data_IF_670340068103
#
_entry.id   IF_670340068103
#
_cell.length_a   1.000
_cell.length_b   1.000
_cell.length_c   1.000
_cell.angle_alpha   90.00
_cell.angle_beta   90.00
_cell.angle_gamma   90.00
#
_symmetry.space_group_name_H-M   'P 1'
#
loop_
_entity.id
_entity.type
_entity.pdbx_description
1 polymer ?
#
# COMPACT_ATOMS: atom_id res chain seq x y z
N UNK A 1 -24.88 -8.76 -54.14
CA UNK A 1 -25.80 -9.03 -52.54
C UNK A 1 -25.19 -9.42 -51.67
N UNK A 2 -25.22 -10.94 -51.60
CA UNK A 2 -24.13 -11.10 -50.15
C UNK A 2 -23.12 -11.38 -50.41
N UNK A 3 -22.02 -11.41 -51.17
CA UNK A 3 -20.43 -11.13 -51.01
C UNK A 3 -20.33 -9.71 -50.51
N UNK A 4 -21.11 -8.50 -51.17
CA UNK A 4 -20.78 -7.14 -50.42
C UNK A 4 -21.17 -7.46 -48.89
N UNK A 5 -22.33 -7.67 -48.64
CA UNK A 5 -23.33 -8.06 -46.94
C UNK A 5 -21.81 -9.08 -46.32
N UNK A 6 -21.18 -10.10 -46.71
CA UNK A 6 -20.09 -10.24 -45.95
C UNK A 6 -19.25 -9.47 -45.76
N UNK A 7 -18.94 -8.91 -46.57
CA UNK A 7 -17.46 -8.15 -46.88
C UNK A 7 -17.93 -7.16 -45.81
N UNK A 8 -19.16 -6.56 -45.60
CA UNK A 8 -19.58 -5.06 -45.13
C UNK A 8 -19.40 -5.55 -43.26
N UNK A 9 -19.98 -7.28 -43.22
CA UNK A 9 -20.39 -7.79 -41.98
C UNK A 9 -18.89 -7.90 -41.18
N UNK A 10 -18.02 -8.48 -42.15
CA UNK A 10 -16.68 -8.18 -41.92
C UNK A 10 -15.64 -7.19 -41.46
N UNK A 11 -16.09 -6.06 -42.20
CA UNK A 11 -15.31 -5.20 -41.54
C UNK A 11 -16.23 -4.46 -40.51
N UNK A 12 -17.60 -4.45 -39.86
CA UNK A 12 -17.90 -4.01 -39.04
C UNK A 12 -17.26 -4.84 -37.69
N UNK A 13 -17.02 -6.35 -37.88
CA UNK A 13 -16.50 -7.07 -37.02
C UNK A 13 -15.45 -6.45 -36.25
N UNK A 14 -14.64 -6.34 -36.94
CA UNK A 14 -13.12 -5.87 -37.23
C UNK A 14 -13.07 -4.28 -36.03
N UNK A 15 -14.02 -3.57 -36.62
CA UNK A 15 -13.92 -2.22 -36.21
C UNK A 15 -13.89 -2.39 -34.68
N UNK A 16 -15.81 -2.85 -34.27
CA UNK A 16 -15.64 -3.60 -32.62
C UNK A 16 -15.06 -4.15 -32.08
N UNK A 17 -14.01 -4.90 -32.43
CA UNK A 17 -12.85 -5.84 -31.70
C UNK A 17 -11.63 -4.47 -31.05
N UNK A 18 -11.72 -3.40 -32.12
CA UNK A 18 -10.27 -2.57 -31.63
C UNK A 18 -10.82 -1.77 -30.36
N UNK A 19 -12.17 -1.47 -30.20
CA UNK A 19 -12.63 -0.56 -29.20
C UNK A 19 -12.60 -1.18 -28.07
N UNK A 20 -12.80 -2.69 -27.92
CA UNK A 20 -12.98 -3.59 -26.76
C UNK A 20 -11.70 -3.82 -26.11
N UNK A 21 -10.87 -3.92 -27.32
CA UNK A 21 -9.33 -4.26 -27.10
C UNK A 21 -8.99 -2.98 -26.11
N UNK A 22 -9.28 -1.70 -26.98
CA UNK A 22 -8.42 -0.25 -25.91
C UNK A 22 -9.06 -0.15 -24.97
N UNK A 23 -10.59 -0.21 -24.85
CA UNK A 23 -11.06 -0.17 -23.24
C UNK A 23 -10.46 -1.18 -22.57
N UNK A 24 -10.15 -2.64 -22.53
CA UNK A 24 -9.39 -3.01 -21.83
C UNK A 24 -7.92 -2.36 -21.35
N UNK A 25 -7.44 -1.92 -22.27
CA UNK A 25 -6.03 -1.83 -22.09
C UNK A 25 -6.16 -0.51 -21.20
N UNK A 26 -7.06 0.27 -21.10
CA UNK A 26 -7.37 1.30 -20.38
C UNK A 26 -7.63 1.17 -18.85
N UNK A 27 -8.61 0.16 -19.03
CA UNK A 27 -8.52 -0.57 -17.24
C UNK A 27 -7.50 -1.16 -16.88
N UNK A 28 -6.54 -1.52 -17.40
CA UNK A 28 -5.60 -2.29 -16.96
C UNK A 28 -4.47 -1.10 -16.05
N UNK A 29 -4.84 0.06 -17.24
CA UNK A 29 -3.71 0.80 -16.31
C UNK A 29 -4.34 1.91 -15.51
N UNK A 30 -5.24 1.99 -15.75
CA UNK A 30 -6.55 2.74 -14.13
C UNK A 30 -6.61 1.83 -13.05
N UNK A 31 -6.30 0.34 -12.82
CA UNK A 31 -6.27 -0.41 -12.15
C UNK A 31 -4.73 -0.02 -11.42
N UNK A 32 -3.74 -0.10 -12.23
CA UNK A 32 -2.09 0.26 -11.61
C UNK A 32 -1.96 1.08 -11.24
N UNK A 33 -2.55 2.41 -11.84
CA UNK A 33 -2.49 3.93 -10.93
C UNK A 33 -3.27 3.73 -10.17
N UNK A 34 -4.25 3.33 -9.58
CA UNK A 34 -5.23 3.34 -8.48
C UNK A 34 -4.21 2.49 -7.56
N UNK A 35 -3.93 1.10 -7.74
CA UNK A 35 -2.45 0.84 -6.56
C UNK A 35 -1.14 1.43 -6.73
N UNK A 36 -0.79 2.24 -7.54
CA UNK A 36 0.51 3.30 -6.93
C UNK A 36 -0.03 4.28 -6.20
N UNK A 37 -1.07 4.67 -6.27
CA UNK A 37 -1.64 5.82 -5.75
C UNK A 37 -2.01 5.78 -4.26
N UNK A 38 -2.75 4.26 -4.31
CA UNK A 38 -2.60 3.63 -2.90
C UNK A 38 -1.70 3.70 -2.37
N UNK A 39 -0.51 2.98 -2.48
CA UNK A 39 0.59 2.51 -2.02
C UNK A 39 1.20 4.15 -1.78
N UNK A 40 1.45 4.98 -2.65
CA UNK A 40 1.94 6.21 -2.31
C UNK A 40 1.32 6.72 -1.01
N UNK A 41 0.15 6.83 -1.00
CA UNK A 41 -1.37 7.59 -0.03
C UNK A 41 -0.13 7.18 1.25
N UNK A 42 -0.04 6.27 1.43
CA UNK A 42 -0.33 4.71 2.60
C UNK A 42 1.11 5.63 2.97
N UNK A 43 2.66 5.47 2.36
CA UNK A 43 4.17 5.98 2.47
C UNK A 43 3.69 6.99 2.62
N UNK A 44 3.33 8.31 2.35
CA UNK A 44 3.37 9.53 2.85
C UNK A 44 2.58 9.42 4.02
N UNK A 45 1.56 9.07 4.46
CA UNK A 45 1.15 9.47 5.79
C UNK A 45 2.17 8.68 6.55
N UNK A 46 2.71 7.49 6.59
CA UNK A 46 3.70 7.21 7.79
C UNK A 46 5.17 8.29 7.41
N UNK A 47 5.04 8.96 6.62
CA UNK A 47 6.51 10.04 6.38
C UNK A 47 6.06 11.26 7.14
N UNK A 48 4.42 11.11 7.10
CA UNK A 48 4.17 12.28 8.03
C UNK A 48 4.18 12.14 9.27
N UNK A 49 3.91 10.76 9.64
CA UNK A 49 3.82 10.18 11.25
C UNK A 49 5.41 9.78 11.73
N UNK A 50 6.33 9.46 11.19
CA UNK A 50 7.66 9.90 11.35
C UNK A 50 8.32 11.50 11.46
N UNK A 51 7.67 12.21 10.87
CA UNK A 51 8.02 13.62 11.07
C UNK A 51 7.73 14.10 12.12
N UNK A 52 7.04 13.56 13.18
CA UNK A 52 6.40 14.05 14.62
C UNK A 52 8.20 13.66 15.34
N UNK A 53 8.56 14.19 16.17
CA UNK A 53 9.63 13.89 17.09
C UNK A 53 9.42 13.20 18.16
N UNK A 54 8.00 13.18 18.69
CA UNK A 54 7.82 12.64 19.66
C UNK A 54 7.07 11.21 19.11
N UNK A 55 7.09 10.80 17.82
CA UNK A 55 7.10 9.64 17.35
C UNK A 55 8.14 8.62 16.96
N UNK A 56 9.34 9.63 16.48
CA UNK A 56 10.67 9.14 16.45
C UNK A 56 10.82 8.88 17.24
N UNK A 57 11.24 9.74 18.28
CA UNK A 57 12.10 9.23 19.70
C UNK A 57 10.90 8.13 19.99
N UNK A 58 9.61 7.60 20.02
CA UNK A 58 9.01 6.64 20.64
C UNK A 58 9.97 4.97 19.52
N UNK A 59 10.20 5.28 18.13
CA UNK A 59 10.00 4.05 17.49
C UNK A 59 11.83 4.28 17.81
N UNK A 60 12.65 5.05 18.18
CA UNK A 60 14.24 4.82 17.99
C UNK A 60 14.13 4.19 19.33
N UNK A 61 13.27 4.14 20.61
CA UNK A 61 13.77 3.92 21.55
C UNK A 61 13.06 2.43 22.01
N UNK A 62 11.88 2.35 20.59
CA UNK A 62 11.36 0.46 20.58
C UNK A 62 12.60 -0.54 20.13
N UNK A 63 12.76 0.36 18.88
CA UNK A 63 13.44 -0.55 17.50
C UNK A 63 14.57 -0.46 17.87
N UNK A 64 15.35 0.52 18.60
CA UNK A 64 16.81 0.91 18.54
C UNK A 64 17.35 0.93 19.89
N UNK A 65 16.62 0.47 20.57
CA UNK A 65 16.90 0.61 22.25
C UNK A 65 17.97 1.96 22.80
N UNK A 66 17.83 3.38 22.24
CA UNK A 66 17.88 4.43 21.87
C UNK A 66 17.26 4.95 23.16
N UNK A 67 18.59 5.60 23.79
CA UNK A 67 18.17 6.74 25.45
C UNK A 67 19.31 7.74 25.12
N UNK A 68 18.46 8.82 25.94
CA UNK A 68 19.39 10.22 26.06
C UNK A 68 20.48 9.64 27.29
N UNK A 69 21.17 10.43 27.17
CA UNK A 69 22.35 11.02 28.22
C UNK A 69 21.96 11.02 29.64
N UNK A 70 21.94 10.23 30.41
CA UNK A 70 21.40 9.76 31.82
C UNK A 70 20.72 9.02 32.00
N UNK A 71 19.39 9.11 30.91
CA UNK A 71 18.46 7.90 30.67
C UNK A 71 19.08 6.27 31.04
N UNK A 72 18.18 5.39 31.77
CA UNK A 72 18.52 4.25 31.92
C UNK A 72 17.50 3.03 31.51
N UNK A 73 17.95 2.31 30.58
CA UNK A 73 16.41 1.33 29.66
C UNK A 73 16.66 0.03 30.67
N UNK A 74 15.03 -0.18 31.15
CA UNK A 74 15.05 -1.48 32.36
C UNK A 74 14.36 -2.37 30.86
N UNK A 75 14.94 -3.55 31.21
CA UNK A 75 14.66 -5.08 30.73
C UNK A 75 13.78 -5.83 31.47
N UNK A 76 12.20 -5.45 31.13
CA UNK A 76 11.34 -6.30 32.55
C UNK A 76 12.47 -7.71 32.18
N UNK A 77 13.13 -8.92 32.99
CA UNK A 77 12.83 -10.37 32.20
C UNK A 77 11.45 -11.41 33.07
N UNK A 78 11.35 -12.16 32.51
CA UNK A 78 10.00 -13.00 33.23
C UNK A 78 10.21 -13.43 34.14
N UNK A 79 11.45 -13.65 35.05
CA UNK A 79 11.68 -13.82 36.27
C UNK A 79 11.22 -12.62 37.23
N UNK A 80 10.82 -11.28 36.74
CA UNK A 80 11.31 -10.57 37.70
C UNK A 80 9.22 -10.23 37.80
N UNK A 81 8.49 -11.21 36.96
CA UNK A 81 7.38 -10.97 37.49
C UNK A 81 6.85 -11.93 38.98
N UNK A 82 6.87 -11.15 39.74
CA UNK A 82 6.35 -11.35 41.26
C UNK A 82 5.40 -11.89 40.96
N UNK A 83 4.42 -13.15 41.14
CA UNK A 83 3.19 -13.74 41.55
C UNK A 83 2.05 -12.61 42.11
N UNK A 84 1.37 -11.23 41.47
CA UNK A 84 0.75 -10.48 42.33
C UNK A 84 -0.10 -11.73 42.99
N UNK A 85 -0.18 -11.53 44.21
CA UNK A 85 -0.80 -12.58 45.43
C UNK A 85 -1.97 -11.93 45.44
N UNK A 86 -3.10 -11.92 45.06
CA UNK A 86 -3.86 -11.16 45.10
C UNK A 86 -4.89 -11.14 47.00
N UNK A 87 -4.95 -10.23 47.38
CA UNK A 87 -5.68 -10.04 48.85
C UNK A 87 -7.19 -10.15 47.96
#
# INVERSE_FOLDING_TARGET
MVLVALYFSALFVSQHWRLVQVRRGLAGIEQEISLVSGHNNLLTQEIERLHSPVYLEKLARQELGMVRPGEILFFFRETDREPVQGR
#
